data_IF_344839757879
#
_entry.id   IF_344839757879
#
_cell.length_a   1.000
_cell.length_b   1.000
_cell.length_c   1.000
_cell.angle_alpha   90.00
_cell.angle_beta   90.00
_cell.angle_gamma   90.00
#
_symmetry.space_group_name_H-M   'P 1'
#
loop_
_entity.id
_entity.type
_entity.pdbx_description
1 polymer ?
#
# COMPACT_ATOMS: atom_id res chain seq x y z
N UNK A 1 -31.92 -9.63 12.70
CA UNK A 1 -31.23 -9.10 11.76
C UNK A 1 -30.22 -8.14 12.23
N UNK A 2 -28.97 -9.15 12.48
CA UNK A 2 -27.86 -8.65 13.36
C UNK A 2 -26.53 -8.17 12.31
N UNK A 3 -26.89 -6.29 12.57
CA UNK A 3 -26.24 -5.99 11.81
C UNK A 3 -24.39 -6.76 12.74
N UNK A 4 -23.54 -6.79 12.19
CA UNK A 4 -22.04 -7.27 12.53
C UNK A 4 -21.16 -5.94 12.49
N UNK A 5 -21.86 -5.03 13.27
CA UNK A 5 -20.34 -3.82 13.45
C UNK A 5 -19.38 -4.64 13.71
N UNK A 6 -18.32 -4.41 12.93
CA UNK A 6 -16.95 -4.39 13.35
C UNK A 6 -16.66 -3.22 13.21
N UNK A 7 -16.07 -2.82 14.82
CA UNK A 7 -16.00 -1.36 15.32
C UNK A 7 -14.70 -0.58 14.30
N UNK A 8 -14.95 0.36 14.16
CA UNK A 8 -14.20 0.85 13.11
C UNK A 8 -12.49 2.01 13.59
N UNK A 9 -12.05 1.25 14.20
CA UNK A 9 -10.79 1.77 15.45
C UNK A 9 -9.67 2.38 15.24
N UNK A 10 -9.33 1.86 13.67
CA UNK A 10 -7.88 2.40 13.68
C UNK A 10 -7.84 3.89 12.65
N UNK A 11 -7.17 4.55 13.47
CA UNK A 11 -6.55 6.11 12.84
C UNK A 11 -5.26 5.93 12.03
N UNK A 12 -4.86 4.65 12.26
CA UNK A 12 -3.27 4.61 11.08
C UNK A 12 -3.64 2.92 11.16
N UNK A 13 -3.29 2.51 9.84
CA UNK A 13 -2.73 0.96 9.48
C UNK A 13 -1.32 1.35 8.38
N UNK A 14 0.00 0.75 9.11
CA UNK A 14 0.82 0.18 8.33
C UNK A 14 1.27 -1.28 8.35
N UNK A 15 0.84 -1.72 6.98
CA UNK A 15 1.23 -2.92 7.02
C UNK A 15 1.92 -3.62 5.80
N UNK A 16 2.22 -5.02 5.85
CA UNK A 16 2.93 -5.60 4.53
C UNK A 16 2.25 -6.75 4.76
N UNK A 17 0.82 -7.13 3.82
CA UNK A 17 0.45 -8.30 4.56
C UNK A 17 0.80 -9.10 3.26
N UNK A 18 0.93 -10.84 3.79
CA UNK A 18 0.87 -11.73 2.71
C UNK A 18 1.00 -11.25 1.33
N UNK A 19 1.92 -11.74 0.70
CA UNK A 19 1.75 -11.13 -0.99
C UNK A 19 1.31 -12.38 -1.80
N UNK A 20 0.84 -13.82 -1.05
CA UNK A 20 0.70 -15.17 -2.07
C UNK A 20 -0.66 -15.68 -1.42
N UNK A 21 -1.73 -16.51 -1.75
CA UNK A 21 -2.47 -17.06 -1.15
C UNK A 21 -4.04 -16.80 -1.86
N UNK A 22 -4.60 -18.08 -1.80
CA UNK A 22 -5.97 -18.52 -1.68
C UNK A 22 -6.61 -18.84 -0.77
N UNK A 23 -7.76 -18.17 -0.19
CA UNK A 23 -8.37 -18.60 0.19
C UNK A 23 -9.41 -19.35 -0.07
N UNK A 24 -10.20 -20.51 0.45
CA UNK A 24 -11.36 -21.20 0.75
C UNK A 24 -12.56 -20.15 1.04
N UNK A 25 -13.80 -20.33 -0.25
CA UNK A 25 -14.55 -19.27 -0.26
C UNK A 25 -15.08 -19.43 1.48
N UNK A 26 -15.85 -20.67 2.04
CA UNK A 26 -16.34 -20.46 2.97
C UNK A 26 -15.67 -20.04 4.28
N UNK A 27 -14.19 -20.29 3.86
CA UNK A 27 -12.94 -19.35 5.10
C UNK A 27 -13.26 -17.52 5.16
N UNK A 28 -13.38 -16.78 4.00
CA UNK A 28 -14.00 -15.69 3.86
C UNK A 28 -14.75 -14.99 4.56
N UNK A 29 -14.56 -14.19 4.77
CA UNK A 29 -15.53 -13.53 6.53
C UNK A 29 -16.26 -13.13 5.18
N UNK A 30 -18.06 -13.24 5.46
CA UNK A 30 -18.98 -12.93 4.75
C UNK A 30 -19.07 -11.56 4.44
N UNK A 31 -18.63 -10.39 5.63
CA UNK A 31 -18.56 -9.34 5.47
C UNK A 31 -17.88 -8.31 3.99
N UNK A 32 -16.17 -9.44 3.86
CA UNK A 32 -15.43 -9.00 2.95
C UNK A 32 -15.95 -9.11 1.70
N UNK A 33 -16.34 -10.15 1.65
CA UNK A 33 -17.21 -11.13 0.02
C UNK A 33 -18.22 -9.44 -0.20
N UNK A 34 -18.87 -9.08 0.37
CA UNK A 34 -19.56 -7.89 0.15
C UNK A 34 -19.22 -6.53 -0.19
N UNK A 35 -17.64 -6.53 -0.07
CA UNK A 35 -16.97 -5.56 0.17
C UNK A 35 -16.09 -5.72 -1.69
N UNK A 36 -15.60 -7.03 -1.90
CA UNK A 36 -15.14 -8.13 -2.94
C UNK A 36 -15.18 -8.88 -3.14
N UNK A 37 -15.73 -9.24 -3.89
CA UNK A 37 -16.04 -10.64 -4.39
C UNK A 37 -14.53 -11.15 -5.17
N UNK A 38 -13.71 -11.89 -4.09
CA UNK A 38 -12.33 -12.73 -4.53
C UNK A 38 -11.90 -13.22 -3.41
N UNK A 39 -11.47 -14.47 -3.93
CA UNK A 39 -10.51 -15.54 -3.21
C UNK A 39 -9.00 -15.09 -2.78
N UNK A 40 -8.44 -14.00 -3.33
CA UNK A 40 -7.39 -13.53 -3.39
C UNK A 40 -7.08 -12.24 -2.22
N UNK A 41 -6.00 -13.19 -1.43
CA UNK A 41 -5.80 -12.51 -0.43
C UNK A 41 -4.99 -11.30 -0.43
N UNK A 42 -4.36 -10.65 -1.33
CA UNK A 42 -4.04 -9.53 -1.59
C UNK A 42 -5.41 -8.38 -1.61
N UNK A 43 -6.43 -8.70 -2.13
CA UNK A 43 -7.24 -8.01 -2.29
C UNK A 43 -8.21 -7.85 -1.18
N UNK A 44 -8.50 -9.49 -0.41
CA UNK A 44 -9.11 -9.13 0.84
C UNK A 44 -8.57 -8.36 1.81
N UNK A 45 -7.41 -8.58 2.20
CA UNK A 45 -6.69 -7.30 2.80
C UNK A 45 -7.03 -5.90 3.03
N UNK A 46 -7.17 -5.62 1.48
CA UNK A 46 -7.03 -3.92 1.01
C UNK A 46 -8.88 -4.01 1.63
N UNK A 47 -9.87 -4.68 1.50
CA UNK A 47 -11.30 -4.90 1.90
C UNK A 47 -11.08 -4.76 3.57
N UNK A 48 -10.32 -5.22 3.99
CA UNK A 48 -10.09 -5.92 5.58
C UNK A 48 -9.57 -4.54 6.19
N UNK A 49 -8.48 -3.71 5.42
CA UNK A 49 -8.17 -2.45 5.74
C UNK A 49 -9.34 -1.23 6.29
N UNK A 50 -9.65 -1.38 4.79
CA UNK A 50 -11.08 -0.18 4.79
C UNK A 50 -11.71 -0.39 6.01
N UNK A 51 -12.35 -1.75 6.28
CA UNK A 51 -13.48 -1.97 6.74
C UNK A 51 -12.69 -1.74 8.63
N UNK A 52 -11.30 -1.56 8.72
CA UNK A 52 -11.06 -1.67 10.26
C UNK A 52 -10.67 -0.24 10.24
N UNK A 53 -10.36 0.69 9.36
CA UNK A 53 -10.01 1.83 9.23
C UNK A 53 -11.62 2.84 10.10
N UNK A 54 -11.14 3.78 10.59
CA UNK A 54 -11.93 4.96 10.87
C UNK A 54 -12.05 5.62 10.03
N UNK A 55 -13.63 6.94 9.70
CA UNK A 55 -13.30 7.68 8.70
C UNK A 55 -12.29 8.85 9.04
N UNK A 56 -11.59 9.06 7.75
CA UNK A 56 -10.43 10.10 8.16
C UNK A 56 -9.20 9.08 8.02
N UNK A 57 -9.19 7.71 8.80
CA UNK A 57 -8.28 6.67 9.18
C UNK A 57 -7.52 6.55 7.59
N UNK A 58 -6.01 6.51 7.98
CA UNK A 58 -5.11 6.66 6.89
C UNK A 58 -4.25 5.45 6.75
N UNK A 59 -3.68 4.43 5.88
CA UNK A 59 -2.77 3.72 6.15
C UNK A 59 -2.08 3.58 4.63
N UNK A 60 -1.01 2.79 5.23
CA UNK A 60 0.04 2.88 3.87
C UNK A 60 0.73 1.19 4.33
N UNK A 61 0.15 0.25 3.02
CA UNK A 61 0.11 -1.12 2.52
C UNK A 61 0.60 -1.31 1.37
N UNK A 62 1.67 -2.36 1.23
CA UNK A 62 2.36 -2.85 0.78
C UNK A 62 1.76 -3.98 -0.24
N UNK A 63 1.87 -3.89 -1.47
CA UNK A 63 0.84 -4.92 -2.20
C UNK A 63 1.71 -5.60 -3.56
N UNK A 64 1.42 -6.78 -3.87
CA UNK A 64 2.02 -7.23 -5.22
C UNK A 64 1.84 -6.23 -6.53
N UNK A 65 1.84 -5.81 -7.34
CA UNK A 65 2.51 -5.04 -8.50
C UNK A 65 0.76 -5.58 -9.44
N UNK A 66 0.46 -6.86 -8.95
CA UNK A 66 -1.21 -7.19 -9.48
C UNK A 66 -2.28 -6.48 -9.41
N UNK A 67 -2.14 -6.02 -7.71
CA UNK A 67 -3.33 -4.84 -7.34
C UNK A 67 -3.28 -3.54 -8.52
N UNK A 68 -2.24 -3.34 -8.99
CA UNK A 68 -1.95 -2.21 -9.73
C UNK A 68 -2.49 -2.15 -10.88
N UNK A 69 -2.03 -3.35 -11.79
CA UNK A 69 -2.28 -3.66 -13.16
C UNK A 69 -3.35 -4.73 -13.29
N UNK A 70 -3.80 -5.48 -12.28
CA UNK A 70 -4.98 -6.49 -12.61
C UNK A 70 -6.38 -6.53 -13.65
N UNK A 71 -6.45 -7.37 -14.75
CA UNK A 71 -7.46 -7.00 -15.25
C UNK A 71 -8.62 -7.30 -14.58
N UNK A 72 -8.92 -8.85 -13.92
CA UNK A 72 -9.84 -9.01 -13.56
C UNK A 72 -10.67 -7.81 -13.42
N UNK A 73 -12.29 -8.50 -12.55
CA UNK A 73 -13.22 -7.47 -12.16
C UNK A 73 -13.16 -7.49 -10.70
N UNK A 74 -12.47 -8.22 -10.21
CA UNK A 74 -12.26 -7.84 -8.50
C UNK A 74 -11.17 -6.65 -8.41
N UNK A 75 -9.74 -7.05 -9.31
CA UNK A 75 -8.98 -6.02 -9.33
C UNK A 75 -9.66 -4.62 -9.48
N UNK A 76 -10.08 -4.68 -10.59
CA UNK A 76 -10.37 -3.02 -11.32
C UNK A 76 -11.61 -2.63 -10.07
N UNK A 77 -12.10 -3.58 -8.67
CA UNK A 77 -13.57 -3.09 -8.14
C UNK A 77 -12.55 -2.37 -7.14
N UNK A 78 -11.56 -3.07 -6.68
CA UNK A 78 -10.82 -2.32 -5.55
C UNK A 78 -10.09 -0.85 -6.11
N UNK A 79 -9.64 -1.06 -7.21
CA UNK A 79 -9.13 0.36 -7.54
C UNK A 79 -10.32 1.01 -7.99
N UNK A 80 -11.08 0.70 -8.20
CA UNK A 80 -12.27 1.79 -8.78
C UNK A 80 -12.56 2.74 -7.42
N UNK A 81 -13.06 1.73 -6.03
CA UNK A 81 -13.24 2.09 -4.68
C UNK A 81 -11.91 3.34 -3.73
N UNK A 82 -10.85 2.45 -4.13
CA UNK A 82 -9.90 3.15 -3.41
C UNK A 82 -10.02 4.66 -4.15
N UNK A 83 -10.16 4.75 -5.65
CA UNK A 83 -10.00 6.13 -5.65
C UNK A 83 -11.39 7.05 -5.97
N UNK A 84 -12.46 6.31 -6.10
CA UNK A 84 -13.82 6.97 -6.28
C UNK A 84 -14.41 6.91 -4.91
N UNK A 85 -14.39 6.22 -3.74
CA UNK A 85 -15.00 5.77 -3.21
C UNK A 85 -13.99 6.72 -1.30
N UNK A 86 -13.17 6.33 -1.82
CA UNK A 86 -11.68 6.96 -0.78
C UNK A 86 -10.96 7.79 -1.63
N UNK A 87 -10.06 8.19 -0.97
CA UNK A 87 -8.52 8.98 -1.02
C UNK A 87 -7.95 8.63 -1.18
N UNK A 88 -7.21 7.95 -2.15
CA UNK A 88 -5.68 7.63 -2.62
C UNK A 88 -4.82 8.68 -2.75
N UNK A 89 -3.44 8.75 -2.04
CA UNK A 89 -3.49 9.74 -2.06
C UNK A 89 -1.93 9.65 -2.64
N UNK A 90 -1.02 8.69 -2.60
CA UNK A 90 -0.26 7.90 -3.66
C UNK A 90 0.19 7.04 -3.48
N UNK A 91 1.11 6.05 -4.62
CA UNK A 91 1.51 5.32 -4.96
C UNK A 91 2.86 5.18 -5.37
N UNK A 92 3.76 4.18 -4.38
CA UNK A 92 5.27 4.07 -4.73
C UNK A 92 5.72 2.49 -4.75
N UNK A 93 5.75 2.51 -6.12
CA UNK A 93 6.20 1.50 -7.01
C UNK A 93 7.67 1.03 -6.61
N UNK A 94 7.80 -0.13 -6.22
CA UNK A 94 8.96 -0.68 -5.74
C UNK A 94 9.49 -2.07 -6.26
N UNK A 95 10.61 -1.73 -7.04
CA UNK A 95 11.23 -2.59 -8.35
C UNK A 95 11.26 -4.22 -7.63
N UNK A 96 11.11 -5.28 -8.74
CA UNK A 96 11.49 -6.15 -8.22
C UNK A 96 12.78 -6.94 -7.41
N UNK A 97 13.03 -7.20 -6.61
CA UNK A 97 14.33 -7.76 -5.47
C UNK A 97 14.24 -6.86 -3.98
N UNK A 98 13.47 -5.96 -3.93
CA UNK A 98 13.41 -5.15 -3.50
C UNK A 98 13.20 -5.95 -1.49
N UNK A 99 12.46 -7.11 -1.72
CA UNK A 99 12.19 -7.93 -0.83
C UNK A 99 13.11 -9.28 -0.65
N UNK A 100 13.93 -9.54 -1.93
CA UNK A 100 14.67 -10.72 -1.70
C UNK A 100 15.70 -10.55 -0.43
N UNK A 101 16.22 -11.78 -0.19
CA UNK A 101 15.92 -13.36 -1.03
C UNK A 101 14.57 -13.74 -0.53
N UNK A 102 13.38 -13.20 0.31
CA UNK A 102 12.15 -14.11 0.48
C UNK A 102 10.82 -13.73 -1.01
N UNK A 103 10.98 -12.74 -1.92
CA UNK A 103 9.86 -12.33 -2.84
C UNK A 103 10.84 -11.87 -3.59
N UNK A 104 10.86 -12.53 -4.97
CA UNK A 104 11.21 -12.02 -6.50
C UNK A 104 10.65 -10.97 -6.77
N UNK A 105 9.05 -10.96 -6.57
CA UNK A 105 8.08 -9.64 -7.34
C UNK A 105 8.51 -8.55 -6.99
N UNK A 106 7.82 -7.68 -8.02
CA UNK A 106 7.43 -6.22 -7.86
C UNK A 106 6.25 -6.06 -6.93
N UNK A 107 6.71 -4.74 -6.24
CA UNK A 107 4.90 -4.33 -5.12
C UNK A 107 5.32 -2.86 -5.12
N UNK A 108 4.13 -2.80 -4.34
CA UNK A 108 3.92 -1.26 -4.55
C UNK A 108 3.56 -0.25 -3.10
N UNK A 109 3.44 0.47 -2.59
CA UNK A 109 2.99 1.00 -1.13
C UNK A 109 1.74 1.89 -2.05
N UNK A 110 0.15 1.08 -1.64
CA UNK A 110 -0.70 1.91 -1.55
C UNK A 110 -0.95 2.99 -0.25
N UNK A 111 -0.66 4.33 -0.38
CA UNK A 111 -0.93 5.50 0.78
C UNK A 111 -2.80 5.91 0.44
N UNK A 112 -3.51 5.57 1.22
CA UNK A 112 -4.94 6.02 1.11
C UNK A 112 -5.31 6.61 2.01
N UNK A 113 -6.70 7.26 2.27
CA UNK A 113 -7.45 7.87 3.49
C UNK A 113 -8.47 7.18 3.18
N UNK A 114 -9.33 6.40 4.47
CA UNK A 114 -10.65 6.32 4.08
C UNK A 114 -11.80 7.46 4.47
N UNK A 115 -12.22 8.14 3.31
CA UNK A 115 -13.54 9.19 3.86
C UNK A 115 -15.06 8.69 3.57
N UNK A 116 -15.61 7.15 2.74
CA UNK A 116 -16.65 7.05 2.78
C UNK A 116 -17.46 7.78 1.28
N UNK A 117 -16.13 8.65 0.97
CA UNK A 117 -17.14 9.77 0.10
C UNK A 117 -16.01 10.19 -1.33
N UNK A 118 -14.99 9.75 -1.67
CA UNK A 118 -14.38 9.76 -2.56
C UNK A 118 -13.08 11.00 -1.95
N UNK A 119 -12.78 11.94 -3.12
CA UNK A 119 -12.03 12.82 -2.62
C UNK A 119 -10.79 12.63 -3.05
N UNK A 120 -10.61 11.98 -3.71
CA UNK A 120 -9.20 12.12 -4.77
C UNK A 120 -9.28 13.20 -5.92
N UNK A 121 -8.14 13.73 -5.46
CA UNK A 121 -7.80 15.28 -6.87
C UNK A 121 -6.50 14.89 -7.67
N UNK A 122 -5.71 13.81 -6.83
CA UNK A 122 -4.58 13.82 -7.52
C UNK A 122 -3.78 12.84 -7.17
N UNK A 123 -3.34 11.64 -7.34
CA UNK A 123 -2.16 10.90 -6.78
C UNK A 123 -0.76 11.13 -7.02
N UNK A 124 -0.15 10.99 -6.45
CA UNK A 124 1.60 11.10 -6.47
C UNK A 124 1.73 9.65 -6.89
N UNK A 125 2.91 9.48 -7.75
CA UNK A 125 3.51 8.58 -8.25
C UNK A 125 4.73 8.38 -7.98
N UNK A 126 5.73 7.54 -7.45
CA UNK A 126 6.48 7.70 -7.35
C UNK A 126 7.41 6.13 -7.90
N UNK A 127 8.28 6.19 -8.57
CA UNK A 127 8.69 5.43 -9.18
C UNK A 127 10.29 4.75 -8.67
N UNK A 128 10.56 3.88 -8.17
CA UNK A 128 11.60 3.39 -7.08
C UNK A 128 12.37 2.67 -8.30
N UNK A 129 14.17 2.85 -8.14
CA UNK A 129 14.69 2.13 -9.18
C UNK A 129 15.15 0.98 -8.34
N UNK A 130 15.89 2.03 -6.61
CA UNK A 130 16.50 1.04 -5.63
C UNK A 130 16.07 1.49 -4.05
N UNK A 131 15.69 0.80 -2.81
CA UNK A 131 15.64 1.27 -2.13
C UNK A 131 16.97 1.58 -1.11
N UNK A 132 18.03 1.58 -2.12
CA UNK A 132 19.45 1.43 -1.18
C UNK A 132 20.64 0.69 -1.06
N UNK A 133 20.05 -0.37 -1.58
CA UNK A 133 20.70 -2.27 -1.78
C UNK A 133 20.38 -2.14 -3.25
N UNK A 134 21.17 -3.13 -3.45
CA UNK A 134 21.22 -4.39 -5.16
C UNK A 134 19.78 -5.03 -4.76
N UNK A 135 18.95 -5.59 -5.91
CA UNK A 135 17.94 -6.01 -6.12
C UNK A 135 18.61 -7.54 -6.35
N UNK A 136 20.09 -8.04 -5.99
CA UNK A 136 19.97 -9.58 -6.20
C UNK A 136 19.90 -9.94 -4.47
N UNK A 137 19.57 -11.59 -4.72
CA UNK A 137 19.76 -11.86 -3.04
C UNK A 137 20.84 -11.62 -1.82
N UNK A 138 22.12 -10.52 -2.56
CA UNK A 138 22.86 -10.47 -1.52
C UNK A 138 22.69 -8.89 -0.85
N UNK A 139 21.54 -8.32 -1.50
CA UNK A 139 21.48 -6.84 -0.76
C UNK A 139 22.50 -5.97 -0.63
N UNK A 140 23.49 -5.95 -1.14
CA UNK A 140 24.65 -5.14 -0.68
C UNK A 140 24.40 -3.82 -0.51
N UNK A 141 24.77 -3.10 -0.51
CA UNK A 141 24.73 -1.26 -0.59
C UNK A 141 24.81 -0.87 -1.28
N UNK A 142 24.39 0.20 -2.36
CA UNK A 142 24.46 0.76 -3.22
C UNK A 142 24.43 2.52 -3.19
N UNK A 143 24.31 2.85 -1.85
CA UNK A 143 25.02 4.00 -1.36
C UNK A 143 25.38 4.10 -0.03
N UNK A 144 26.89 5.00 0.03
CA UNK A 144 27.41 4.85 1.34
C UNK A 144 26.49 4.87 2.71
N UNK A 145 26.53 4.23 3.80
CA UNK A 145 25.93 3.81 5.01
C UNK A 145 24.94 4.82 5.70
N UNK A 146 25.63 5.99 5.86
CA UNK A 146 25.20 7.49 6.04
C UNK A 146 23.88 8.16 5.48
N UNK A 147 23.88 7.68 3.76
CA UNK A 147 23.05 8.26 3.28
C UNK A 147 21.83 6.90 3.06
N UNK A 148 22.04 5.80 3.89
CA UNK A 148 20.53 4.73 4.32
C UNK A 148 20.02 5.35 6.03
N UNK A 149 18.49 5.28 5.49
CA UNK A 149 17.81 6.06 6.51
C UNK A 149 18.25 5.39 7.75
N UNK A 150 18.86 6.27 8.91
CA UNK A 150 19.37 5.76 10.03
C UNK A 150 18.67 4.69 10.65
N UNK A 151 19.30 3.67 10.81
CA UNK A 151 18.96 2.19 11.61
C UNK A 151 19.00 2.95 13.11
N UNK A 152 18.04 3.68 13.88
CA UNK A 152 18.51 4.29 15.05
C UNK A 152 18.23 2.92 16.23
N UNK A 153 18.95 2.34 16.41
CA UNK A 153 19.03 1.32 17.75
C UNK A 153 18.37 1.80 18.42
N UNK A 154 17.18 1.63 18.86
CA UNK A 154 15.93 2.10 20.11
C UNK A 154 16.61 2.26 21.31
N UNK A 155 17.36 3.25 21.27
CA UNK A 155 17.71 4.26 23.12
C UNK A 155 16.95 5.18 23.28
N UNK A 156 16.22 4.24 24.66
CA UNK A 156 15.27 4.85 25.15
C UNK A 156 16.09 5.98 25.69
N UNK A 157 15.54 7.14 24.92
CA UNK A 157 15.78 8.42 25.79
C UNK A 157 15.24 9.27 24.65
N UNK A 158 14.60 10.28 25.04
CA UNK A 158 13.85 11.91 25.00
C UNK A 158 13.37 12.07 23.20
N UNK A 159 11.91 12.00 23.18
CA UNK A 159 11.39 12.27 22.15
C UNK A 159 11.35 14.22 22.33
N UNK A 160 12.30 14.90 22.07
CA UNK A 160 12.07 15.93 21.85
C UNK A 160 13.14 16.73 21.08
N UNK A 161 13.11 16.35 19.90
CA UNK A 161 13.84 17.27 19.06
C UNK A 161 13.55 16.61 17.36
N UNK A 162 12.65 17.31 16.73
CA UNK A 162 12.33 18.71 15.99
C UNK A 162 13.53 17.88 14.41
N UNK A 163 12.86 17.53 13.25
CA UNK A 163 13.11 17.68 11.85
C UNK A 163 14.92 17.40 11.71
N UNK A 164 14.36 16.02 11.09
CA UNK A 164 15.79 15.77 10.33
C UNK A 164 15.46 14.08 9.42
N UNK A 165 14.37 14.89 8.29
CA UNK A 165 14.16 13.96 7.97
C UNK A 165 15.70 13.85 6.52
N UNK A 166 16.61 13.10 7.31
CA UNK A 166 18.04 12.74 6.66
C UNK A 166 17.57 11.51 5.24
N UNK A 167 17.97 12.36 4.16
CA UNK A 167 17.74 11.79 2.73
C UNK A 167 18.27 10.57 2.22
N UNK A 168 18.20 9.39 3.13
CA UNK A 168 18.16 8.17 1.94
C UNK A 168 16.75 8.88 0.72
N UNK A 169 17.59 9.40 0.02
CA UNK A 169 16.24 9.09 -1.43
C UNK A 169 16.81 8.10 -1.85
N UNK A 170 15.43 7.58 -2.10
CA UNK A 170 15.65 6.42 -2.97
C UNK A 170 15.89 6.97 -4.36
N UNK A 171 16.70 6.11 -5.35
CA UNK A 171 16.78 6.98 -6.55
C UNK A 171 15.14 6.21 -7.25
N UNK A 172 14.61 7.52 -7.96
CA UNK A 172 13.45 7.26 -8.55
C UNK A 172 12.76 8.34 -9.16
N UNK A 173 11.75 8.45 -10.12
CA UNK A 173 10.43 9.45 -10.42
C UNK A 173 9.64 9.36 -10.24
N UNK A 174 9.54 11.21 -9.31
CA UNK A 174 8.13 11.51 -8.87
C UNK A 174 7.35 12.22 -9.82
N UNK A 175 5.97 11.66 -10.03
CA UNK A 175 5.57 12.94 -10.74
C UNK A 175 3.75 12.53 -9.91
N UNK A 176 2.92 13.42 -10.61
CA UNK A 176 1.47 13.97 -10.14
C UNK A 176 0.54 13.64 -11.15
N UNK A 177 -0.39 13.16 -11.22
CA UNK A 177 -1.08 12.24 -11.91
C UNK A 177 -2.71 12.96 -11.03
N UNK A 178 -3.27 13.65 -12.50
CA UNK A 178 -4.92 14.15 -12.18
C UNK A 178 -5.80 12.95 -11.85
N UNK A 179 -6.63 13.05 -11.06
CA UNK A 179 -7.68 11.78 -10.78
C UNK A 179 -8.33 11.64 -11.96
N UNK A 180 -8.61 12.30 -13.28
CA UNK A 180 -8.96 12.39 -15.07
C UNK A 180 -8.15 11.03 -15.34
N UNK A 181 -6.89 11.17 -15.25
CA UNK A 181 -6.07 10.20 -15.83
C UNK A 181 -5.80 9.06 -15.19
N UNK A 182 -5.64 9.24 -13.36
CA UNK A 182 -5.73 8.07 -13.04
C UNK A 182 -6.94 6.73 -12.91
N UNK A 183 -8.04 7.70 -13.19
CA UNK A 183 -9.43 6.46 -13.60
C UNK A 183 -9.07 6.09 -15.01
N UNK A 184 -8.52 6.92 -15.89
CA UNK A 184 -8.25 6.30 -17.16
C UNK A 184 -7.80 5.21 -17.38
N UNK A 185 -6.36 5.28 -16.13
CA UNK A 185 -5.98 4.19 -16.82
C UNK A 185 -6.66 2.74 -15.80
N UNK A 186 -7.27 3.18 -14.97
CA UNK A 186 -7.71 1.89 -13.70
C UNK A 186 -9.02 1.17 -14.67
N UNK A 187 -9.72 2.12 -15.81
CA UNK A 187 -10.71 1.49 -16.65
C UNK A 187 -9.98 0.26 -17.77
N UNK A 188 -9.02 0.24 -17.66
CA UNK A 188 -8.14 -1.40 -18.60
C UNK A 188 -8.63 -2.64 -17.89
#
# INVERSE_FOLDING_TARGET
MLTLFVARHYSLILANPPFAGSLDTEAVAKGLTRIVNTRRTELLFLALFLRLLKRGGRAAVVVPDGVLFGSNKAHKEVRRMLVEDQQLQGVVKLPAGVFRPYAGVSTAILIFQRTDSGGTEGVWFYDMHADGLSLDDKRNLLVPEEKIGRRRRASRGNIATRNLWVTARPTGRLHRSSTSAVLSAIRW
#
